data_IF_618075959675
#
_entry.id   IF_618075959675
#
_cell.length_a   1.000
_cell.length_b   1.000
_cell.length_c   1.000
_cell.angle_alpha   90.00
_cell.angle_beta   90.00
_cell.angle_gamma   90.00
#
_symmetry.space_group_name_H-M   'P 1'
#
loop_
_entity.id
_entity.type
_entity.pdbx_description
1 polymer ?
#
# COMPACT_ATOMS: atom_id res chain seq x y z
N UNK A 1 2.61 -12.59 6.72
CA UNK A 1 3.22 -13.92 6.88
C UNK A 1 4.87 -12.91 6.81
N UNK A 2 5.99 -13.70 7.56
CA UNK A 2 6.80 -13.16 7.47
C UNK A 2 7.65 -13.43 5.88
N UNK A 3 8.42 -12.23 5.01
CA UNK A 3 8.57 -12.55 3.80
C UNK A 3 9.93 -13.61 4.17
N UNK A 4 11.05 -13.27 5.18
CA UNK A 4 11.97 -14.94 5.22
C UNK A 4 11.57 -16.11 5.49
N UNK A 5 10.07 -16.22 5.89
CA UNK A 5 9.36 -17.49 5.57
C UNK A 5 9.28 -18.04 4.62
N UNK A 6 8.51 -17.12 3.40
CA UNK A 6 7.92 -17.31 2.43
C UNK A 6 9.03 -17.55 1.32
N UNK A 7 10.03 -17.01 1.03
CA UNK A 7 11.61 -16.61 0.68
C UNK A 7 12.42 -18.18 1.07
N UNK A 8 12.23 -18.60 2.02
CA UNK A 8 12.76 -19.92 3.11
C UNK A 8 11.93 -21.06 2.58
N UNK A 9 10.83 -21.19 2.00
CA UNK A 9 9.81 -22.20 1.92
C UNK A 9 9.98 -22.19 0.21
N UNK A 10 10.07 -21.06 -0.35
CA UNK A 10 10.35 -20.75 -1.47
C UNK A 10 11.62 -21.85 -2.18
N UNK A 11 12.69 -21.40 -1.20
CA UNK A 11 14.31 -22.25 -1.70
C UNK A 11 13.83 -23.58 -1.12
N UNK A 12 13.30 -23.86 -0.17
CA UNK A 12 13.06 -25.33 0.08
C UNK A 12 12.55 -26.08 -1.01
N UNK A 13 11.83 -25.69 -1.31
CA UNK A 13 10.89 -26.35 -2.62
C UNK A 13 11.95 -26.01 -3.90
N UNK A 14 12.31 -25.62 -3.80
CA UNK A 14 13.46 -25.58 -5.37
C UNK A 14 14.33 -26.77 -4.96
N UNK A 15 15.23 -26.42 -3.52
CA UNK A 15 15.79 -28.06 -3.34
C UNK A 15 14.82 -29.04 -3.28
N UNK A 16 13.97 -29.10 -3.04
CA UNK A 16 13.01 -30.63 -3.53
C UNK A 16 12.93 -30.98 -4.86
N UNK A 17 12.71 -29.82 -5.62
CA UNK A 17 12.41 -30.03 -7.22
C UNK A 17 13.74 -30.71 -7.61
N UNK A 18 14.86 -30.66 -7.02
CA UNK A 18 16.43 -31.36 -7.62
C UNK A 18 16.26 -32.33 -7.50
N UNK A 19 15.18 -33.06 -6.59
CA UNK A 19 15.67 -34.71 -6.12
C UNK A 19 14.66 -35.29 -7.06
N UNK A 20 14.41 -34.47 -8.27
CA UNK A 20 12.66 -35.11 -9.31
C UNK A 20 13.73 -35.12 -10.22
N UNK A 21 12.57 -36.85 -10.99
CA UNK A 21 13.75 -36.80 -12.32
C UNK A 21 13.42 -35.35 -13.75
N UNK A 22 14.52 -35.95 -14.73
CA UNK A 22 15.07 -34.18 -15.24
C UNK A 22 13.50 -34.34 -16.39
N UNK A 23 12.85 -34.80 -16.65
CA UNK A 23 11.34 -34.61 -17.78
C UNK A 23 10.84 -33.79 -16.97
N UNK A 24 10.68 -33.41 -15.40
CA UNK A 24 9.50 -32.41 -14.76
C UNK A 24 10.37 -31.23 -14.32
N UNK A 25 11.31 -31.71 -13.99
CA UNK A 25 12.38 -30.40 -13.31
C UNK A 25 11.88 -29.08 -13.93
N UNK A 26 12.02 -29.00 -15.17
CA UNK A 26 12.23 -27.31 -15.64
C UNK A 26 10.66 -27.05 -15.54
N UNK A 27 10.17 -27.40 -15.89
CA UNK A 27 8.42 -26.72 -15.64
C UNK A 27 8.10 -26.63 -14.35
N UNK A 28 8.69 -27.21 -13.24
CA UNK A 28 8.38 -26.55 -11.88
C UNK A 28 9.33 -25.85 -11.41
N UNK A 29 10.38 -25.78 -12.29
CA UNK A 29 11.26 -24.34 -12.04
C UNK A 29 10.63 -23.47 -12.48
N UNK A 30 10.42 -23.67 -13.55
CA UNK A 30 9.47 -22.37 -14.36
C UNK A 30 8.47 -21.59 -13.68
N UNK A 31 7.42 -22.81 -12.82
CA UNK A 31 6.72 -22.42 -12.17
C UNK A 31 6.71 -21.70 -10.77
N UNK A 32 7.92 -22.13 -10.06
CA UNK A 32 8.68 -21.40 -8.92
C UNK A 32 8.73 -20.20 -9.00
N UNK A 33 9.62 -19.91 -10.48
CA UNK A 33 10.03 -18.84 -10.57
C UNK A 33 9.03 -17.74 -10.53
N UNK A 34 8.15 -17.97 -11.77
CA UNK A 34 6.48 -16.98 -11.60
C UNK A 34 6.09 -16.95 -10.80
N UNK A 35 6.31 -18.10 -9.86
CA UNK A 35 5.23 -17.91 -8.44
C UNK A 35 6.09 -16.40 -7.51
N UNK A 36 7.25 -16.57 -7.58
CA UNK A 36 8.10 -15.58 -6.94
C UNK A 36 7.97 -14.57 -7.51
N UNK A 37 7.79 -13.97 -8.63
CA UNK A 37 7.51 -12.88 -9.41
C UNK A 37 6.18 -12.34 -9.62
N UNK A 38 5.19 -13.26 -9.02
CA UNK A 38 4.09 -12.96 -8.95
C UNK A 38 3.90 -12.09 -7.34
N UNK A 39 4.09 -13.10 -6.70
CA UNK A 39 4.43 -12.46 -5.05
C UNK A 39 5.09 -11.28 -4.91
N UNK A 40 6.45 -10.75 -5.61
CA UNK A 40 6.93 -9.65 -5.54
C UNK A 40 6.19 -8.57 -6.28
N UNK A 41 5.75 -8.67 -7.31
CA UNK A 41 4.96 -7.24 -8.00
C UNK A 41 3.55 -7.36 -7.02
N UNK A 42 2.99 -8.19 -6.71
CA UNK A 42 1.97 -7.85 -5.63
C UNK A 42 2.25 -7.43 -4.48
N UNK A 43 3.30 -7.59 -3.69
CA UNK A 43 3.74 -6.81 -2.87
C UNK A 43 4.37 -5.48 -3.02
N UNK A 44 5.08 -4.82 -4.25
CA UNK A 44 5.65 -3.94 -4.67
C UNK A 44 3.57 -3.19 -4.52
N UNK A 45 3.01 -3.68 -4.95
CA UNK A 45 1.73 -3.26 -5.71
C UNK A 45 0.67 -2.29 -4.27
N UNK A 46 1.09 -3.83 -3.18
CA UNK A 46 0.49 -3.40 -1.49
C UNK A 46 1.19 -2.21 -1.30
N UNK A 47 2.57 -2.29 -1.58
CA UNK A 47 3.53 -1.17 -0.79
C UNK A 47 3.02 0.12 -1.26
N UNK A 48 2.64 0.13 -2.71
CA UNK A 48 2.16 1.05 -2.85
C UNK A 48 0.88 2.08 -2.88
N UNK A 49 0.08 0.68 -3.11
CA UNK A 49 -1.27 1.18 -2.24
C UNK A 49 -1.29 1.98 -0.67
N UNK A 50 -0.36 1.10 0.32
CA UNK A 50 0.00 1.63 1.57
C UNK A 50 0.40 3.31 1.74
N UNK A 51 1.57 3.16 1.19
CA UNK A 51 1.90 4.46 0.34
C UNK A 51 0.95 5.43 -0.02
N UNK A 52 0.51 5.63 -0.78
CA UNK A 52 -1.03 6.26 -1.24
C UNK A 52 -1.68 6.45 -0.15
N UNK A 53 -2.70 5.81 0.60
CA UNK A 53 -3.55 5.41 1.33
C UNK A 53 -2.73 6.86 2.69
N UNK A 54 -1.54 6.29 2.98
CA UNK A 54 -0.94 7.00 4.32
C UNK A 54 -0.67 8.47 3.58
N UNK A 55 -0.40 9.21 2.38
CA UNK A 55 -0.42 10.28 1.73
C UNK A 55 -1.44 10.87 2.22
N UNK A 56 -2.75 10.13 1.50
CA UNK A 56 -4.06 10.59 1.54
C UNK A 56 -5.04 11.18 2.77
N UNK A 57 -4.34 10.13 3.83
CA UNK A 57 -4.87 10.18 4.78
C UNK A 57 -4.21 11.33 5.88
N UNK A 58 -2.84 11.70 5.30
CA UNK A 58 -2.40 13.62 5.87
C UNK A 58 -3.14 14.14 4.81
N UNK A 59 -3.53 14.25 3.38
CA UNK A 59 -4.08 15.25 2.89
C UNK A 59 -5.45 15.54 3.28
N UNK A 60 -6.06 14.99 3.32
CA UNK A 60 -7.85 14.89 4.46
C UNK A 60 -7.85 15.62 5.51
N UNK A 61 -6.55 15.49 6.37
CA UNK A 61 -6.35 16.24 7.88
C UNK A 61 -6.38 17.13 7.40
N UNK A 62 -5.36 17.58 6.50
CA UNK A 62 -5.06 18.94 6.42
C UNK A 62 -6.25 19.70 5.69
N UNK A 63 -6.93 18.87 4.59
CA UNK A 63 -8.29 19.77 4.60
C UNK A 63 -9.38 20.29 5.35
N UNK A 64 -9.70 19.43 6.27
CA UNK A 64 -10.71 19.51 7.28
C UNK A 64 -9.50 20.57 8.02
N UNK A 65 -8.84 20.52 8.16
CA UNK A 65 -7.64 22.04 9.11
C UNK A 65 -8.20 23.32 8.82
N UNK A 66 -8.27 23.27 7.03
CA UNK A 66 -8.33 24.03 6.54
C UNK A 66 -9.99 24.85 6.50
N UNK A 67 -10.42 23.57 6.27
CA UNK A 67 -12.40 23.81 6.05
C UNK A 67 -12.50 24.44 7.29
N UNK A 68 -12.21 24.11 8.46
CA UNK A 68 -12.35 24.50 10.13
C UNK A 68 -12.07 25.94 9.86
N UNK A 69 -10.98 26.09 9.87
CA UNK A 69 -10.33 27.71 9.80
C UNK A 69 -10.83 28.53 8.67
N UNK A 70 -11.60 28.69 7.69
CA UNK A 70 -12.46 28.82 6.76
C UNK A 70 -13.75 29.10 7.51
N UNK A 71 -14.02 27.88 8.19
CA UNK A 71 -15.80 28.32 8.74
C UNK A 71 -15.56 29.34 9.55
N UNK A 72 -14.47 29.16 10.45
CA UNK A 72 -14.13 30.67 11.39
C UNK A 72 -14.38 31.73 11.38
N UNK A 73 -13.60 31.61 10.08
CA UNK A 73 -13.30 33.14 9.49
C UNK A 73 -14.62 33.70 9.13
N UNK A 74 -14.95 32.87 8.52
CA UNK A 74 -16.73 33.23 7.45
C UNK A 74 -17.45 33.56 9.36
N UNK A 75 -17.72 32.94 9.82
CA UNK A 75 -18.24 33.17 11.04
C UNK A 75 -17.83 34.84 11.79
N UNK A 76 -16.81 34.58 11.75
CA UNK A 76 -16.00 35.83 12.41
C UNK A 76 -16.41 37.47 11.86
N UNK A 77 -16.67 36.84 10.26
CA UNK A 77 -16.46 38.11 9.18
C UNK A 77 -18.32 38.60 8.74
N UNK A 78 -19.07 37.38 9.23
CA UNK A 78 -20.97 37.64 9.06
C UNK A 78 -20.84 38.40 10.50
N UNK A 79 -20.27 38.15 11.76
CA UNK A 79 -20.26 38.92 12.88
C UNK A 79 -20.06 40.49 12.85
N UNK A 80 -19.42 40.64 12.29
CA UNK A 80 -18.41 42.05 12.00
C UNK A 80 -19.56 42.75 11.23
N UNK A 81 -20.09 41.57 10.10
CA UNK A 81 -20.81 42.49 9.31
C UNK A 81 -22.14 43.01 10.35
N UNK A 82 -22.66 41.98 10.73
CA UNK A 82 -24.11 42.38 11.65
C UNK A 82 -23.61 43.07 12.58
N UNK A 83 -22.80 43.27 13.60
CA UNK A 83 -22.76 44.45 14.22
C UNK A 83 -21.98 46.03 13.58
N UNK A 84 -21.73 45.66 12.29
CA UNK A 84 -21.80 47.15 11.48
C UNK A 84 -23.01 47.56 11.33
N UNK A 85 -23.66 46.88 10.40
CA UNK A 85 -25.46 46.95 10.09
C UNK A 85 -26.25 47.48 11.11
N UNK A 86 -26.21 47.43 12.55
CA UNK A 86 -26.68 48.08 13.82
C UNK A 86 -26.15 49.19 14.39
#
# INVERSE_FOLDING_TARGET
MDEAAFEQKLNELADEIDSVPESHRAKFIALVKQTGNCHKQLRKSVNGLQESLDYLRVSVKYLLFDLESTRRENASLKKLLEDNNK
#
